data_IF_543277362089
#
_entry.id   IF_543277362089
#
_cell.length_a   1.000
_cell.length_b   1.000
_cell.length_c   1.000
_cell.angle_alpha   90.00
_cell.angle_beta   90.00
_cell.angle_gamma   90.00
#
_symmetry.space_group_name_H-M   'P 1'
#
loop_
_entity.id
_entity.type
_entity.pdbx_description
1 polymer ?
#
# COMPACT_ATOMS: atom_id res chain seq x y z
N UNK A 1 10.71 -21.84 -2.15
CA UNK A 1 11.07 -20.87 -1.06
C UNK A 1 11.00 -19.42 -2.27
N UNK A 2 9.71 -18.40 -2.32
CA UNK A 2 10.20 -17.24 -3.25
C UNK A 2 10.40 -16.01 -2.43
N UNK A 3 11.92 -15.49 -2.45
CA UNK A 3 12.22 -14.59 -1.46
C UNK A 3 11.37 -12.94 -2.84
N UNK A 4 11.13 -12.65 -2.25
CA UNK A 4 9.85 -11.42 -2.75
C UNK A 4 10.70 -10.25 -2.12
N UNK A 5 12.14 -9.71 -2.78
CA UNK A 5 12.20 -8.57 -2.32
C UNK A 5 11.26 -7.32 -2.81
N UNK A 6 10.16 -7.14 -1.79
CA UNK A 6 9.33 -5.81 -2.09
C UNK A 6 10.55 -4.98 -2.66
N UNK A 7 10.94 -4.40 -3.40
CA UNK A 7 12.23 -3.43 -3.35
C UNK A 7 11.73 -2.26 -4.25
N UNK A 8 11.59 -0.86 -4.10
CA UNK A 8 11.35 0.15 -5.31
C UNK A 8 12.65 0.83 -6.03
N UNK A 9 13.78 0.48 -5.73
CA UNK A 9 15.15 0.53 -5.95
C UNK A 9 16.14 1.05 -5.15
N UNK A 10 15.95 1.46 -4.10
CA UNK A 10 16.13 2.88 -3.18
C UNK A 10 17.32 2.19 -1.87
N UNK A 11 18.19 3.16 -1.73
CA UNK A 11 18.91 2.47 -0.53
C UNK A 11 18.62 4.04 0.11
N UNK A 12 17.20 4.32 0.54
CA UNK A 12 17.24 5.50 1.11
C UNK A 12 15.72 5.74 1.90
N UNK A 13 15.52 5.23 3.41
CA UNK A 13 14.56 5.43 4.20
C UNK A 13 13.21 6.61 3.79
N UNK A 14 12.20 6.78 3.08
CA UNK A 14 11.00 7.87 2.86
C UNK A 14 9.99 7.22 3.24
N UNK A 15 9.13 8.27 3.61
CA UNK A 15 7.94 8.79 4.02
C UNK A 15 6.96 8.52 2.88
N UNK A 16 6.40 7.77 3.29
CA UNK A 16 5.06 6.69 2.21
C UNK A 16 3.99 7.03 2.70
N UNK A 17 3.00 7.10 1.32
CA UNK A 17 1.31 7.52 2.38
C UNK A 17 0.84 6.02 2.70
N UNK A 18 1.13 4.80 2.32
CA UNK A 18 0.83 3.42 2.97
C UNK A 18 1.61 2.57 3.22
N UNK A 19 1.71 1.92 4.09
CA UNK A 19 2.66 0.50 3.89
C UNK A 19 1.92 -0.86 3.71
N UNK A 20 2.33 -1.65 3.41
CA UNK A 20 1.52 -3.27 3.18
C UNK A 20 1.62 -3.53 4.67
N UNK A 21 -0.25 -4.37 4.80
CA UNK A 21 0.18 -5.32 5.78
C UNK A 21 0.77 -6.42 6.62
N UNK A 22 1.69 -6.47 5.29
CA UNK A 22 2.70 -7.56 5.16
C UNK A 22 3.33 -8.15 6.52
N UNK A 23 4.13 -6.86 6.20
CA UNK A 23 5.40 -6.11 7.81
C UNK A 23 5.02 -4.90 7.89
N UNK A 24 5.19 -4.69 9.05
CA UNK A 24 4.74 -2.93 9.76
C UNK A 24 5.03 -3.16 11.42
N UNK A 25 5.62 -2.24 11.70
CA UNK A 25 6.23 -1.86 12.81
C UNK A 25 5.52 -0.67 13.39
N UNK A 26 4.68 -0.72 14.42
CA UNK A 26 4.02 0.37 15.07
C UNK A 26 4.44 0.46 16.65
N UNK A 27 4.61 1.87 17.14
CA UNK A 27 4.69 2.24 18.86
C UNK A 27 3.65 2.08 19.05
N UNK A 28 3.85 1.43 20.67
CA UNK A 28 2.54 0.93 21.05
C UNK A 28 1.56 2.64 21.48
N UNK A 29 2.13 3.76 21.62
CA UNK A 29 1.75 5.16 21.88
C UNK A 29 1.28 5.34 21.01
N UNK A 30 1.50 5.46 19.49
CA UNK A 30 0.88 5.48 17.92
C UNK A 30 -0.22 4.60 18.10
N UNK A 31 0.13 3.08 17.94
CA UNK A 31 -1.49 2.22 18.30
C UNK A 31 -2.38 2.97 19.47
N UNK A 32 -2.40 3.45 20.66
CA UNK A 32 -3.12 4.14 21.42
C UNK A 32 -4.01 4.95 20.48
N UNK A 33 -3.10 5.97 20.66
CA UNK A 33 -4.03 7.34 19.96
C UNK A 33 -4.90 6.78 18.25
N UNK A 34 -4.50 6.32 17.93
CA UNK A 34 -5.46 5.37 16.73
C UNK A 34 -6.89 4.82 17.19
N UNK A 35 -6.79 4.25 18.53
CA UNK A 35 -7.56 3.08 19.09
C UNK A 35 -7.54 1.86 18.32
N UNK A 36 -6.39 1.15 17.63
CA UNK A 36 -5.89 -0.20 17.06
C UNK A 36 -6.34 0.07 15.62
N UNK A 37 -6.99 -1.07 15.19
CA UNK A 37 -7.61 -1.22 13.60
C UNK A 37 -9.02 -1.26 14.16
N UNK A 38 -9.63 -0.96 12.56
CA UNK A 38 -10.94 -0.34 12.23
C UNK A 38 -11.51 -2.28 11.83
N UNK A 39 -11.92 -2.93 12.89
CA UNK A 39 -12.61 -4.30 12.68
C UNK A 39 -13.94 -4.43 11.47
N UNK A 40 -14.14 -3.20 11.20
CA UNK A 40 -15.27 -3.38 9.82
C UNK A 40 -14.62 -3.71 8.61
N UNK A 41 -13.28 -3.44 8.68
CA UNK A 41 -12.73 -4.41 7.44
C UNK A 41 -12.31 -5.88 7.87
N UNK A 42 -12.72 -6.50 7.14
CA UNK A 42 -12.88 -8.28 7.24
C UNK A 42 -11.65 -8.82 6.53
N UNK A 43 -10.98 -8.43 5.49
CA UNK A 43 -9.75 -8.90 5.39
C UNK A 43 -9.03 -7.94 4.11
N UNK A 44 -9.35 -7.03 3.37
CA UNK A 44 -8.82 -5.99 2.39
C UNK A 44 -8.99 -4.47 2.82
N UNK A 45 -7.67 -3.97 2.47
CA UNK A 45 -7.32 -2.54 2.96
C UNK A 45 -7.31 -2.49 4.64
N UNK A 46 -7.42 -3.03 5.58
CA UNK A 46 -7.67 -2.71 6.51
C UNK A 46 -6.08 -1.90 7.26
N UNK A 47 -5.24 -2.07 6.30
CA UNK A 47 -3.71 -1.77 6.58
C UNK A 47 -3.58 -0.07 5.72
N UNK A 48 -4.23 0.06 4.40
CA UNK A 48 -4.72 1.57 4.18
C UNK A 48 -5.17 2.42 4.86
N UNK A 49 -6.46 1.49 5.51
CA UNK A 49 -7.28 2.89 6.41
C UNK A 49 -6.18 2.69 7.78
N UNK A 50 -5.14 1.89 8.00
CA UNK A 50 -4.57 2.47 9.61
C UNK A 50 -3.62 3.52 8.88
N UNK A 51 -2.96 3.16 7.96
CA UNK A 51 -1.65 4.17 7.35
C UNK A 51 -2.47 5.74 7.44
N UNK A 52 -3.86 5.42 6.65
CA UNK A 52 -4.35 6.80 6.31
C UNK A 52 -4.62 7.48 7.85
N UNK A 53 -5.22 6.45 9.03
CA UNK A 53 -6.02 6.97 10.37
C UNK A 53 -4.18 8.01 10.71
N UNK A 54 -3.48 7.16 10.87
CA UNK A 54 -1.76 7.79 11.57
C UNK A 54 -1.46 8.60 11.14
N UNK A 55 -1.78 9.26 9.65
CA UNK A 55 -1.75 9.93 9.09
C UNK A 55 -2.18 11.54 9.04
N UNK A 56 -3.34 11.25 9.77
CA UNK A 56 -4.49 12.07 9.60
C UNK A 56 -4.10 12.70 11.29
N UNK A 57 -3.20 11.51 12.70
CA UNK A 57 -3.00 11.88 13.54
C UNK A 57 -2.10 12.78 13.82
N UNK A 58 -1.07 12.83 12.27
CA UNK A 58 -0.14 13.71 12.27
C UNK A 58 1.32 12.74 12.62
N UNK A 59 1.34 11.39 12.39
CA UNK A 59 2.44 10.46 12.22
C UNK A 59 2.64 10.36 10.84
N UNK A 60 4.08 10.41 10.82
CA UNK A 60 5.26 10.04 9.47
C UNK A 60 4.91 8.43 9.15
N UNK A 61 5.00 7.93 8.23
CA UNK A 61 4.47 6.58 8.04
C UNK A 61 6.48 6.20 7.11
N UNK A 62 7.21 5.35 7.29
CA UNK A 62 8.39 5.41 6.62
C UNK A 62 8.47 3.75 6.26
N UNK A 63 9.09 3.94 5.10
CA UNK A 63 9.83 2.33 4.45
C UNK A 63 11.00 2.64 4.82
N UNK A 64 11.10 1.50 5.31
CA UNK A 64 12.92 0.89 6.06
C UNK A 64 13.89 0.19 4.67
N UNK A 65 14.15 0.53 3.76
CA UNK A 65 14.82 -0.45 2.86
C UNK A 65 16.23 -0.97 3.33
N UNK A 66 16.62 -0.94 5.00
CA UNK A 66 17.16 -2.36 5.45
C UNK A 66 16.58 -3.42 6.18
N UNK A 67 15.95 -3.15 6.21
CA UNK A 67 15.02 -4.27 6.74
C UNK A 67 14.70 -5.15 5.95
N UNK A 68 14.56 -6.65 6.20
CA UNK A 68 14.07 -7.35 5.22
C UNK A 68 13.27 -8.81 6.23
N UNK A 69 12.17 -8.98 5.58
CA UNK A 69 10.72 -9.71 5.79
C UNK A 69 10.94 -10.94 4.80
N UNK A 70 10.86 -12.46 4.89
CA UNK A 70 10.42 -13.32 4.51
C UNK A 70 9.14 -13.83 4.75
N UNK A 71 8.60 -13.80 3.46
CA UNK A 71 7.23 -14.65 3.76
C UNK A 71 7.03 -15.55 2.69
N UNK A 72 6.85 -16.46 3.22
CA UNK A 72 6.19 -17.76 2.56
C UNK A 72 4.79 -18.05 1.85
N UNK A 73 4.66 -17.81 0.24
CA UNK A 73 3.59 -17.06 -0.03
C UNK A 73 2.90 -18.63 -1.25
N UNK A 74 1.99 -19.18 -0.65
CA UNK A 74 1.70 -20.29 -1.40
C UNK A 74 1.03 -20.08 -2.18
N UNK A 75 0.11 -18.86 -2.83
CA UNK A 75 -1.00 -18.31 -3.81
C UNK A 75 0.14 -17.30 -4.66
N UNK A 76 0.01 -17.85 -5.84
CA UNK A 76 0.54 -16.70 -6.63
C UNK A 76 -0.02 -15.43 -6.95
N UNK A 77 -1.61 -15.39 -6.50
CA UNK A 77 -2.84 -14.41 -7.04
C UNK A 77 -2.15 -13.17 -6.10
N UNK A 78 -1.66 -12.54 -5.84
CA UNK A 78 -1.15 -10.91 -5.61
C UNK A 78 -1.93 -10.24 -6.27
N UNK A 79 -2.39 -9.62 -5.32
CA UNK A 79 -3.22 -8.24 -5.46
C UNK A 79 -4.82 -8.77 -6.08
N UNK A 80 -5.30 -9.69 -6.12
CA UNK A 80 -6.84 -10.00 -6.40
C UNK A 80 -7.61 -8.84 -6.36
N UNK A 81 -7.44 -8.26 -5.13
CA UNK A 81 -8.03 -7.57 -4.59
C UNK A 81 -8.80 -6.65 -5.20
N UNK A 82 -7.43 -5.85 -6.54
CA UNK A 82 -7.23 -4.97 -7.15
C UNK A 82 -8.25 -5.06 -8.21
N UNK A 83 -8.76 -6.23 -8.16
CA UNK A 83 -9.67 -6.45 -9.59
C UNK A 83 -11.00 -6.29 -8.93
N UNK A 84 -12.23 -5.08 -9.92
CA UNK A 84 -13.16 -4.85 -8.96
C UNK A 84 -14.67 -6.02 -9.39
N UNK A 85 -14.04 -7.25 -10.42
CA UNK A 85 -14.80 -8.34 -9.85
C UNK A 85 -14.36 -9.11 -8.95
N UNK A 86 -13.64 -9.24 -8.08
CA UNK A 86 -13.46 -10.17 -7.41
C UNK A 86 -14.16 -10.00 -5.67
N UNK A 87 -15.11 -10.59 -5.93
CA UNK A 87 -16.15 -10.33 -4.53
C UNK A 87 -15.77 -9.80 -3.50
N UNK A 88 -15.11 -11.01 -2.96
CA UNK A 88 -14.08 -10.42 -1.40
C UNK A 88 -13.84 -8.95 -1.00
N UNK A 89 -13.36 -8.68 -1.95
CA UNK A 89 -12.80 -7.14 -2.19
C UNK A 89 -13.62 -6.06 -1.57
N UNK A 90 -15.02 -6.44 -2.36
CA UNK A 90 -16.04 -5.26 -3.19
C UNK A 90 -16.37 -4.69 -1.63
N UNK A 91 -16.89 -4.98 -0.55
CA UNK A 91 -16.99 -4.78 0.71
C UNK A 91 -16.02 -3.78 1.25
N UNK A 92 -14.88 -4.87 1.48
CA UNK A 92 -14.02 -3.73 2.14
C UNK A 92 -13.28 -2.51 1.20
N UNK A 93 -13.80 -2.46 -0.20
CA UNK A 93 -13.30 -1.73 -1.00
C UNK A 93 -14.25 -0.20 -0.78
N UNK A 94 -15.63 -1.15 -0.36
CA UNK A 94 -16.58 0.42 -0.74
C UNK A 94 -16.36 1.48 1.19
N UNK A 95 -16.09 0.41 1.68
CA UNK A 95 -15.98 1.43 3.33
C UNK A 95 -15.00 1.82 2.65
N UNK A 96 -13.51 1.70 2.23
CA UNK A 96 -12.57 2.26 2.20
C UNK A 96 -12.53 3.80 1.41
N UNK A 97 -13.45 3.70 0.54
CA UNK A 97 -14.29 4.64 -0.80
C UNK A 97 -15.24 5.74 0.04
N UNK A 98 -15.83 5.33 0.76
CA UNK A 98 -16.96 5.70 1.43
C UNK A 98 -16.25 6.56 2.93
N UNK A 99 -15.01 6.39 3.41
CA UNK A 99 -13.94 6.25 4.60
C UNK A 99 -13.46 7.59 3.90
N UNK A 100 -12.30 7.12 3.01
CA UNK A 100 -11.59 8.04 2.43
C UNK A 100 -11.64 8.70 1.19
N UNK A 101 -12.68 8.43 0.41
CA UNK A 101 -12.93 9.17 -1.30
C UNK A 101 -11.79 9.93 -1.43
N UNK A 102 -12.28 11.40 -1.27
CA UNK A 102 -11.14 12.30 -1.68
C UNK A 102 -9.69 12.38 -1.22
N UNK A 103 -9.64 12.12 0.26
CA UNK A 103 -8.06 11.59 0.51
C UNK A 103 -7.38 10.49 -0.51
N UNK A 104 -8.20 9.96 -0.96
CA UNK A 104 -7.64 8.81 -2.62
C UNK A 104 -7.12 9.45 -3.37
N UNK A 105 -7.80 10.25 -4.13
CA UNK A 105 -7.14 11.17 -4.90
C UNK A 105 -5.70 11.76 -5.37
N UNK A 106 -5.14 11.93 -4.22
CA UNK A 106 -4.14 12.93 -4.01
C UNK A 106 -3.11 12.03 -2.74
N UNK A 107 -2.13 11.53 -3.20
CA UNK A 107 -0.65 10.81 -2.52
C UNK A 107 0.49 12.16 -2.43
N UNK A 108 0.72 12.63 -1.11
CA UNK A 108 1.77 13.86 -1.17
C UNK A 108 2.81 12.77 -1.81
N UNK A 109 3.65 11.76 -1.36
CA UNK A 109 4.34 10.93 -1.73
C UNK A 109 4.46 10.44 -2.85
N UNK A 110 3.82 10.62 -3.27
CA UNK A 110 3.75 10.19 -4.98
C UNK A 110 3.30 11.32 -6.07
N UNK A 111 4.74 11.21 -6.55
CA UNK A 111 4.44 12.35 -8.37
C UNK A 111 3.51 12.10 -8.94
N UNK A 112 2.85 12.72 -9.32
CA UNK A 112 1.93 12.45 -10.88
C UNK A 112 2.68 12.53 -12.05
N UNK A 113 3.98 12.48 -12.35
CA UNK A 113 4.69 12.50 -13.23
C UNK A 113 5.17 10.95 -12.54
N UNK A 114 5.24 10.20 -12.01
CA UNK A 114 5.69 8.92 -12.17
C UNK A 114 4.67 8.11 -12.64
N UNK A 115 5.10 7.24 -12.79
CA UNK A 115 3.98 6.03 -13.77
C UNK A 115 3.58 5.28 -12.64
N UNK A 116 2.20 4.78 -12.21
CA UNK A 116 1.70 4.00 -11.44
C UNK A 116 2.12 2.03 -11.97
N UNK A 117 2.56 2.05 -12.44
CA UNK A 117 2.97 0.95 -13.17
C UNK A 117 3.98 0.11 -12.82
N UNK A 118 4.39 0.24 -11.49
CA UNK A 118 4.75 -0.64 -10.08
C UNK A 118 6.09 -1.38 -10.11
N UNK A 119 6.79 -1.27 -11.66
CA UNK A 119 8.12 -1.75 -11.57
C UNK A 119 9.42 -1.23 -11.53
N UNK A 120 9.39 0.01 -11.98
CA UNK A 120 10.86 0.92 -12.26
C UNK A 120 10.01 2.67 -11.33
N UNK A 121 9.32 3.11 -11.46
CA UNK A 121 9.28 4.50 -10.79
C UNK A 121 9.21 5.56 -12.08
N UNK A 122 9.53 5.28 -13.11
CA UNK A 122 10.09 6.06 -14.32
C UNK A 122 9.01 6.74 -14.73
N UNK A 123 9.22 8.20 -14.81
CA UNK A 123 8.34 9.41 -15.36
C UNK A 123 7.89 9.07 -16.23
N UNK A 124 6.41 9.28 -16.51
CA UNK A 124 5.55 8.94 -17.80
C UNK A 124 6.24 9.34 -18.79
N UNK A 125 6.04 8.79 -19.88
CA UNK A 125 6.52 8.50 -21.09
C UNK A 125 7.87 8.33 -21.61
N UNK A 126 8.85 7.74 -20.76
CA UNK A 126 10.06 7.22 -20.63
C UNK A 126 9.70 5.50 -20.73
N UNK A 127 10.39 5.37 -21.73
CA UNK A 127 10.36 3.76 -22.51
C UNK A 127 9.68 3.00 -21.60
N UNK A 128 8.80 2.86 -21.03
CA UNK A 128 8.16 1.78 -20.33
C UNK A 128 8.26 0.70 -21.23
N UNK A 129 9.31 -0.37 -21.25
CA UNK A 129 9.60 -1.38 -21.94
C UNK A 129 7.73 -2.48 -22.69
N UNK A 130 7.88 -2.46 -23.36
CA UNK A 130 6.59 -3.29 -24.33
C UNK A 130 6.05 -3.80 -23.09
N UNK A 131 5.58 -3.86 -22.06
CA UNK A 131 4.50 -5.14 -21.23
C UNK A 131 2.92 -4.03 -21.36
N UNK A 132 2.99 -4.95 -22.38
CA UNK A 132 1.06 -5.58 -22.51
C UNK A 132 0.38 -5.38 -21.37
N UNK A 133 -0.33 -4.47 -20.73
CA UNK A 133 -1.30 -4.90 -20.26
C UNK A 133 -2.50 -4.33 -20.06
N UNK A 134 -3.36 -4.77 -20.15
CA UNK A 134 -5.03 -5.01 -21.40
C UNK A 134 -5.65 -4.26 -19.90
N UNK A 135 -6.45 -3.24 -19.80
CA UNK A 135 -7.21 -2.37 -19.33
C UNK A 135 -8.64 -3.21 -19.39
#
# INVERSE_FOLDING_TARGET
>A
MSKTKIWSGEWVEKNVSAISGNCLLISKKSWNVINGLDESFQKYYWDIDLCLRLRRAGFRLVSNPFSEFIQTISDYKIFKELNPKFLESVNDRKKLITKWGVFLDVDDFYSSHSDLVGKDMIPKGLNHGFLEWYW
#
